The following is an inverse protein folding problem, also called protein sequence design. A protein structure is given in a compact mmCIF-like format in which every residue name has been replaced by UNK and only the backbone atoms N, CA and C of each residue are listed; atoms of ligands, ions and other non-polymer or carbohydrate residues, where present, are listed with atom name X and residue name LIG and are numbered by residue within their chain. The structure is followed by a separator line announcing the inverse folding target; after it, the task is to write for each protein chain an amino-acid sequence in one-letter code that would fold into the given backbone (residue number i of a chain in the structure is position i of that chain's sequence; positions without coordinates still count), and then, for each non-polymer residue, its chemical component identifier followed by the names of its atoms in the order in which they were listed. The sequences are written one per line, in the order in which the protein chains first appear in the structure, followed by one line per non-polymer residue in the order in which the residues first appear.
data_IF_257033536400
#
_entry.id   IF_257033536400
#
_cell.length_a   1.000
_cell.length_b   1.000
_cell.length_c   1.000
_cell.angle_alpha   90.00
_cell.angle_beta   90.00
_cell.angle_gamma   90.00
#
_symmetry.space_group_name_H-M   'P 1'
#
loop_
_entity.id
_entity.type
_entity.pdbx_description
1 polymer ?
#
# COMPACT_ATOMS: atom_id res chain seq x y z
N UNK A 1 50.41 18.11 28.48
CA UNK A 1 50.45 17.83 30.05
C UNK A 1 49.70 16.99 30.48
N UNK A 2 50.44 15.17 30.84
CA UNK A 2 49.86 14.08 30.44
C UNK A 2 49.85 13.88 32.54
N UNK A 3 48.95 13.67 33.02
CA UNK A 3 48.75 13.09 34.43
C UNK A 3 48.45 11.64 34.77
N UNK A 4 49.44 11.33 34.98
CA UNK A 4 49.14 9.60 35.58
C UNK A 4 48.69 10.08 37.07
N UNK A 5 47.54 9.06 37.10
CA UNK A 5 47.77 8.47 38.92
C UNK A 5 47.44 6.85 39.12
N UNK A 6 48.04 6.02 39.34
CA UNK A 6 48.16 4.67 39.57
C UNK A 6 47.63 4.67 41.22
N UNK A 7 46.82 3.60 41.55
CA UNK A 7 46.90 2.56 42.62
C UNK A 7 46.00 2.67 43.21
N UNK A 8 45.95 1.18 43.48
CA UNK A 8 45.25 0.54 44.90
C UNK A 8 43.88 0.17 44.90
N UNK A 9 43.69 -1.24 44.92
CA UNK A 9 43.17 -1.88 46.34
C UNK A 9 41.56 -2.74 46.37
N UNK A 10 41.60 -3.92 46.63
CA UNK A 10 40.66 -4.98 46.63
C UNK A 10 39.93 -5.19 47.71
N UNK A 11 38.85 -6.14 48.18
CA UNK A 11 38.90 -6.78 48.91
C UNK A 11 37.53 -6.68 49.39
N UNK A 12 36.36 -8.06 49.39
CA UNK A 12 35.60 -8.68 50.05
C UNK A 12 34.65 -9.15 49.77
N UNK A 13 34.97 -10.34 50.17
CA UNK A 13 34.54 -11.93 49.70
C UNK A 13 33.20 -11.56 50.68
N UNK A 14 31.87 -11.80 50.13
CA UNK A 14 31.00 -12.08 51.39
C UNK A 14 30.17 -12.98 50.58
N UNK A 15 30.12 -14.37 51.05
CA UNK A 15 29.01 -15.50 50.84
C UNK A 15 27.44 -15.13 51.14
N UNK A 16 26.37 -16.16 50.36
CA UNK A 16 25.62 -16.37 50.92
C UNK A 16 24.22 -15.62 50.42
N UNK A 17 23.35 -16.23 50.17
CA UNK A 17 22.19 -16.79 50.21
C UNK A 17 21.33 -17.30 49.18
N UNK A 18 21.16 -18.09 48.61
CA UNK A 18 20.04 -18.63 47.73
C UNK A 18 18.87 -18.55 48.31
N UNK A 19 18.17 -16.84 47.33
CA UNK A 19 16.85 -17.04 47.11
C UNK A 19 16.02 -17.31 45.99
N UNK A 20 15.40 -18.60 46.35
CA UNK A 20 14.22 -19.09 45.46
C UNK A 20 13.30 -18.16 44.55
N UNK A 21 13.90 -18.24 43.56
CA UNK A 21 12.46 -17.40 42.59
C UNK A 21 11.09 -17.85 42.98
N UNK A 22 10.45 -16.98 43.88
CA UNK A 22 9.03 -16.92 43.80
C UNK A 22 8.50 -16.59 42.82
N UNK A 23 7.76 -17.57 41.43
CA UNK A 23 7.58 -17.45 40.51
C UNK A 23 5.90 -16.08 41.02
N UNK A 24 6.05 -14.76 40.84
CA UNK A 24 5.16 -13.98 40.95
C UNK A 24 4.93 -13.72 39.05
N UNK A 25 3.79 -14.28 38.73
CA UNK A 25 3.26 -13.95 37.72
C UNK A 25 3.20 -12.34 37.22
N UNK A 26 4.06 -11.90 36.34
CA UNK A 26 3.86 -10.70 36.27
C UNK A 26 2.74 -10.39 35.90
N UNK A 27 2.00 -8.96 36.18
CA UNK A 27 0.67 -9.17 34.63
C UNK A 27 0.87 -7.98 33.28
N UNK A 28 2.39 -7.71 33.46
CA UNK A 28 3.01 -7.39 32.44
C UNK A 28 3.74 -8.27 31.45
N UNK A 29 3.22 -9.49 31.55
CA UNK A 29 4.02 -10.57 30.77
C UNK A 29 3.10 -11.42 29.82
N UNK A 30 2.18 -10.84 29.44
CA UNK A 30 0.66 -11.74 28.27
C UNK A 30 0.92 -10.37 27.56
N UNK A 31 0.96 -11.07 26.09
CA UNK A 31 0.97 -10.18 24.66
C UNK A 31 2.62 -9.39 24.26
N UNK A 32 3.37 -10.65 23.89
CA UNK A 32 4.50 -10.27 22.82
C UNK A 32 3.71 -10.78 21.89
N UNK A 33 3.74 -10.12 21.07
CA UNK A 33 3.37 -10.15 19.34
C UNK A 33 2.77 -11.02 18.74
N UNK A 34 1.66 -10.25 18.74
CA UNK A 34 0.74 -9.96 16.85
C UNK A 34 0.56 -8.53 17.42
N UNK A 35 0.40 -7.89 16.77
CA UNK A 35 0.15 -6.84 16.23
C UNK A 35 -0.25 -7.15 14.95
N UNK A 36 -1.97 -6.66 15.34
CA UNK A 36 -2.47 -7.23 13.60
C UNK A 36 -1.44 -6.27 12.84
N UNK A 37 -1.44 -6.98 11.74
CA UNK A 37 -0.76 -6.42 10.57
C UNK A 37 -1.20 -5.39 10.40
N UNK A 38 -0.56 -4.15 10.31
CA UNK A 38 -0.48 -2.57 10.51
C UNK A 38 -1.57 -2.81 9.03
N UNK A 39 -3.20 -2.33 9.18
CA UNK A 39 -4.31 -2.27 8.49
C UNK A 39 -3.65 -2.23 6.81
N UNK A 40 -2.85 -2.65 6.12
CA UNK A 40 -3.11 -2.50 4.75
C UNK A 40 -4.25 -2.16 4.44
N UNK A 41 -3.79 -0.65 4.08
CA UNK A 41 -5.60 -0.16 3.82
C UNK A 41 -5.90 -0.80 2.29
N UNK A 42 -6.76 -1.79 2.54
CA UNK A 42 -7.40 -2.65 1.40
C UNK A 42 -8.34 -1.50 0.75
N UNK A 43 -7.63 -1.28 -0.19
CA UNK A 43 -8.69 -0.28 -1.40
C UNK A 43 -10.19 -1.16 -1.59
N UNK A 44 -10.62 -1.48 -0.45
CA UNK A 44 -12.34 -2.06 -0.91
C UNK A 44 -12.53 -0.75 -1.54
N UNK A 45 -12.53 -0.99 -3.17
CA UNK A 45 -13.36 -0.08 -4.24
C UNK A 45 -15.07 -0.41 -3.68
N UNK A 46 -15.43 0.76 -3.17
CA UNK A 46 -16.86 0.89 -3.08
C UNK A 46 -17.55 0.28 -4.28
N UNK A 47 -18.75 -0.53 -4.50
CA UNK A 47 -19.34 -0.88 -5.47
C UNK A 47 -19.72 0.07 -6.55
N UNK A 48 -18.69 0.30 -7.33
CA UNK A 48 -18.68 1.28 -8.72
C UNK A 48 -19.66 0.98 -10.00
N UNK A 49 -20.07 1.65 -10.60
CA UNK A 49 -20.55 1.59 -11.54
C UNK A 49 -19.67 1.52 -12.56
N UNK A 50 -20.02 0.24 -13.79
CA UNK A 50 -18.75 -0.30 -14.71
C UNK A 50 -18.59 1.05 -15.42
N UNK A 51 -17.13 1.65 -15.55
CA UNK A 51 -16.73 2.62 -15.76
C UNK A 51 -17.22 2.59 -17.92
N UNK A 52 -17.30 3.51 -18.46
CA UNK A 52 -18.18 3.42 -19.72
C UNK A 52 -17.00 2.76 -20.65
N UNK A 53 -17.72 2.80 -22.04
CA UNK A 53 -16.23 1.96 -22.73
C UNK A 53 -15.98 3.64 -24.17
N UNK A 54 -14.87 3.52 -23.88
CA UNK A 54 -14.42 5.11 -24.94
C UNK A 54 -14.25 5.49 -23.61
N UNK A 55 -13.64 7.11 -23.72
CA UNK A 55 -13.62 8.54 -22.88
C UNK A 55 -14.72 8.31 -21.48
N UNK A 56 -13.71 8.48 -20.54
CA UNK A 56 -14.34 8.87 -18.96
C UNK A 56 -14.36 10.07 -18.90
N UNK A 57 -15.06 10.47 -17.47
CA UNK A 57 -15.39 11.92 -17.76
C UNK A 57 -13.81 12.84 -16.86
N UNK A 58 -13.12 12.06 -16.73
CA UNK A 58 -11.86 12.51 -16.06
C UNK A 58 -10.83 12.53 -17.18
N UNK A 59 -10.72 12.26 -18.56
CA UNK A 59 -10.45 12.20 -19.34
C UNK A 59 -9.61 10.56 -20.01
N UNK A 60 -10.13 9.95 -19.03
CA UNK A 60 -9.00 8.46 -18.88
C UNK A 60 -9.62 8.18 -20.47
N UNK A 61 -9.48 7.05 -21.28
CA UNK A 61 -10.08 6.38 -22.16
C UNK A 61 -9.97 4.92 -21.78
N UNK A 62 -11.02 4.00 -21.61
CA UNK A 62 -11.44 2.73 -20.89
C UNK A 62 -11.37 1.90 -22.52
N UNK A 63 -11.54 2.15 -23.75
CA UNK A 63 -11.76 1.85 -24.85
C UNK A 63 -12.67 0.93 -24.67
N UNK A 64 -12.88 -0.56 -25.68
CA UNK A 64 -13.98 -1.16 -25.71
C UNK A 64 -13.84 -2.77 -24.64
N UNK A 65 -13.27 -1.93 -24.12
CA UNK A 65 -13.03 -3.59 -22.59
C UNK A 65 -13.70 -4.42 -22.27
N UNK A 66 -15.06 -4.66 -22.68
CA UNK A 66 -16.21 -5.40 -22.50
C UNK A 66 -15.87 -6.43 -23.39
N UNK A 67 -15.93 -6.24 -24.77
CA UNK A 67 -15.38 -7.93 -25.79
C UNK A 67 -13.82 -7.84 -26.04
N UNK A 68 -12.82 -6.77 -25.09
CA UNK A 68 -11.41 -7.23 -25.07
C UNK A 68 -11.11 -8.17 -24.93
N UNK A 69 -10.00 -9.09 -25.56
CA UNK A 69 -9.01 -9.89 -24.80
C UNK A 69 -8.12 -9.61 -23.86
N UNK A 70 -8.21 -10.16 -22.02
CA UNK A 70 -7.95 -9.17 -21.63
C UNK A 70 -6.39 -8.95 -21.33
N UNK A 71 -5.58 -10.14 -22.14
CA UNK A 71 -4.17 -9.94 -21.89
C UNK A 71 -3.35 -8.92 -23.26
N UNK A 72 -4.00 -8.88 -24.01
CA UNK A 72 -4.27 -7.33 -24.71
C UNK A 72 -4.62 -6.16 -24.09
N UNK A 73 -5.59 -6.57 -23.59
CA UNK A 73 -6.45 -4.70 -22.85
C UNK A 73 -5.45 -4.08 -21.77
N UNK A 74 -4.93 -4.62 -20.65
CA UNK A 74 -4.32 -4.66 -19.53
C UNK A 74 -3.01 -3.45 -20.68
N UNK A 75 -1.67 -4.06 -21.16
CA UNK A 75 -1.11 -3.21 -21.96
C UNK A 75 -1.55 -1.93 -22.07
N UNK A 76 -2.86 -2.00 -23.16
CA UNK A 76 -3.41 -1.22 -23.68
C UNK A 76 -3.84 0.23 -22.82
N UNK A 77 -4.04 -0.43 -21.95
CA UNK A 77 -4.45 0.52 -20.57
C UNK A 77 -3.97 1.09 -19.81
N UNK A 78 -2.28 0.75 -19.89
CA UNK A 78 -1.31 1.00 -18.95
C UNK A 78 -0.97 2.05 -19.88
N UNK A 79 -0.93 2.39 -21.12
CA UNK A 79 -0.44 3.46 -22.09
C UNK A 79 -1.55 4.14 -21.79
N UNK A 80 -2.59 4.35 -21.92
CA UNK A 80 -3.75 5.25 -21.70
C UNK A 80 -3.28 6.04 -19.78
N UNK A 81 -3.15 4.99 -19.36
CA UNK A 81 -3.09 5.19 -17.83
C UNK A 81 -1.33 6.82 -17.91
N UNK A 82 -0.50 6.40 -18.53
CA UNK A 82 0.88 6.53 -18.34
C UNK A 82 0.67 7.95 -19.62
N UNK A 83 -0.48 8.32 -20.38
CA UNK A 83 -0.73 9.37 -21.03
C UNK A 83 -1.49 10.40 -20.20
N UNK A 84 -2.43 10.12 -19.81
CA UNK A 84 -3.41 10.82 -18.53
C UNK A 84 -2.50 11.36 -17.66
N UNK A 85 -1.43 10.77 -17.14
CA UNK A 85 -0.83 11.19 -16.24
C UNK A 85 0.91 12.20 -16.21
N UNK A 86 1.15 12.02 -17.92
CA UNK A 86 2.43 12.57 -18.75
C UNK A 86 2.70 14.08 -18.45
N UNK A 87 3.45 14.64 -17.59
CA UNK A 87 3.31 16.07 -17.37
C UNK A 87 2.80 16.71 -16.43
N UNK A 88 1.86 15.58 -15.64
CA UNK A 88 1.41 16.23 -14.48
C UNK A 88 1.21 15.83 -12.92
N UNK A 89 1.24 16.65 -12.15
CA UNK A 89 1.51 15.90 -10.41
C UNK A 89 0.15 15.18 -10.04
N UNK A 90 0.75 14.38 -9.31
CA UNK A 90 0.19 13.24 -8.57
C UNK A 90 -0.94 13.70 -8.26
N UNK A 91 -1.81 15.01 -7.50
CA UNK A 91 -2.91 15.74 -7.26
C UNK A 91 -3.72 15.75 -8.28
N UNK A 92 -2.76 16.07 -9.20
CA UNK A 92 -4.12 16.55 -10.38
C UNK A 92 -4.55 15.17 -11.45
N UNK A 93 -3.13 14.31 -11.42
CA UNK A 93 -3.03 12.90 -11.92
C UNK A 93 -4.66 11.92 -11.27
N UNK A 94 -4.65 12.17 -9.76
CA UNK A 94 -5.52 11.80 -8.65
C UNK A 94 -7.26 12.38 -8.93
N UNK A 95 -7.19 13.51 -9.33
CA UNK A 95 -8.49 14.15 -9.80
C UNK A 95 -9.03 13.46 -10.30
N UNK A 96 -7.85 13.44 -11.93
CA UNK A 96 -8.45 12.99 -12.79
C UNK A 96 -9.01 11.35 -13.12
N UNK A 97 -8.22 10.80 -11.96
CA UNK A 97 -8.53 8.99 -12.37
C UNK A 97 -10.49 9.24 -10.86
N UNK A 98 -10.22 9.93 -9.54
CA UNK A 98 -11.68 9.66 -9.38
C UNK A 98 -12.70 10.29 -9.94
N UNK A 99 -12.52 11.01 -11.07
CA UNK A 99 -13.60 11.67 -11.82
C UNK A 99 -13.81 10.60 -12.82
N UNK A 100 -13.14 9.43 -13.11
CA UNK A 100 -13.07 8.10 -14.06
C UNK A 100 -13.84 7.23 -12.77
N UNK A 101 -14.17 7.56 -11.43
CA UNK A 101 -14.35 6.41 -10.53
C UNK A 101 -13.50 5.77 -9.54
N UNK A 102 -12.10 6.06 -10.05
CA UNK A 102 -11.30 5.35 -9.63
C UNK A 102 -11.58 5.68 -7.97
N UNK A 103 -11.33 4.63 -6.94
CA UNK A 103 -11.08 4.84 -5.05
C UNK A 103 -9.39 5.09 -5.29
N UNK A 104 -8.98 6.00 -4.32
CA UNK A 104 -7.30 6.28 -4.53
C UNK A 104 -7.18 6.44 -3.16
N UNK A 105 -6.14 5.60 -2.64
CA UNK A 105 -4.99 6.16 -1.61
C UNK A 105 -3.84 6.99 -1.38
N UNK A 106 -3.45 7.89 -0.69
CA UNK A 106 -2.20 8.11 -0.71
C UNK A 106 -1.53 7.34 0.22
N UNK A 107 0.11 7.64 0.31
CA UNK A 107 0.86 6.83 1.27
C UNK A 107 0.43 7.24 2.81
N UNK A 108 -0.11 8.62 2.94
CA UNK A 108 -0.47 9.05 4.72
C UNK A 108 -2.31 8.01 4.76
N UNK A 109 -2.66 7.93 3.92
CA UNK A 109 -4.28 6.90 4.16
C UNK A 109 -3.56 5.42 4.50
N UNK A 110 -2.41 5.04 4.05
CA UNK A 110 -1.78 4.15 4.54
C UNK A 110 -0.38 4.04 5.29
N UNK A 111 -0.72 4.77 6.10
CA UNK A 111 0.53 4.92 7.48
C UNK A 111 1.92 5.21 7.03
N UNK A 112 1.72 6.10 6.03
CA UNK A 112 3.06 6.71 5.15
C UNK A 112 4.01 5.89 4.50
N UNK A 113 3.37 4.52 4.12
CA UNK A 113 4.46 3.83 3.07
C UNK A 113 3.44 3.22 1.94
N UNK A 114 4.52 2.93 0.75
CA UNK A 114 3.98 2.74 -0.37
C UNK A 114 3.85 3.78 -1.93
N UNK A 115 3.49 3.35 -2.64
CA UNK A 115 3.69 3.89 -3.93
C UNK A 115 2.47 5.65 -3.73
N UNK A 116 3.30 6.71 -4.16
CA UNK A 116 2.51 7.90 -3.80
C UNK A 116 0.97 7.95 -4.37
N UNK A 117 0.82 7.14 -4.95
CA UNK A 117 -0.69 7.37 -5.46
C UNK A 117 -1.11 5.56 -5.97
N UNK A 118 -2.34 4.46 -5.45
CA UNK A 118 -2.73 3.84 -5.81
C UNK A 118 -4.51 3.80 -5.98
N UNK A 119 -4.67 3.98 -7.22
CA UNK A 119 -6.02 3.78 -7.22
C UNK A 119 -6.98 2.60 -7.95
N UNK A 120 -7.98 2.19 -7.72
CA UNK A 120 -8.73 0.88 -7.97
C UNK A 120 -10.29 1.53 -8.60
N UNK A 121 -11.05 0.55 -9.39
CA UNK A 121 -12.38 0.39 -9.91
C UNK A 121 -12.28 -0.89 -9.87
N UNK A 122 -13.89 -1.56 -9.06
CA UNK A 122 -13.84 -2.86 -8.83
C UNK A 122 -15.07 -3.08 -8.91
N UNK A 123 -15.88 -3.99 -9.70
CA UNK A 123 -17.16 -4.22 -10.38
C UNK A 123 -17.07 -5.82 -10.54
N UNK A 124 -18.77 -5.70 -10.86
CA UNK A 124 -19.48 -7.33 -11.16
C UNK A 124 -20.06 -6.82 -12.51
N UNK A 125 -19.17 -7.18 -13.85
CA UNK A 125 -19.87 -7.96 -14.99
C UNK A 125 -20.47 -9.03 -15.75
N UNK A 126 -21.67 -8.75 -16.22
CA UNK A 126 -21.93 -10.24 -16.63
C UNK A 126 -21.75 -11.54 -15.86
N UNK A 127 -21.85 -11.85 -13.97
CA UNK A 127 -21.57 -12.76 -13.44
C UNK A 127 -19.22 -12.55 -13.30
N UNK A 128 -18.87 -11.82 -14.28
CA UNK A 128 -17.35 -11.84 -13.93
C UNK A 128 -17.28 -10.23 -12.35
N UNK A 129 -16.00 -10.85 -11.88
CA UNK A 129 -14.94 -9.75 -11.66
C UNK A 129 -14.40 -9.16 -12.24
N UNK A 130 -14.22 -7.73 -12.59
CA UNK A 130 -13.50 -6.76 -13.33
C UNK A 130 -12.86 -5.92 -12.82
N UNK A 131 -11.58 -5.69 -12.65
CA UNK A 131 -10.85 -4.92 -11.63
C UNK A 131 -10.23 -4.08 -12.83
N UNK A 132 -9.66 -2.49 -12.83
CA UNK A 132 -8.81 -1.58 -13.06
C UNK A 132 -7.71 -0.89 -11.86
N UNK A 133 -6.95 -1.23 -11.71
CA UNK A 133 -6.13 -0.61 -10.80
C UNK A 133 -4.51 0.07 -11.38
N UNK A 134 -4.07 1.45 -10.89
CA UNK A 134 -3.06 2.16 -11.26
C UNK A 134 -2.65 2.52 -10.35
N UNK A 135 -0.96 2.87 -10.25
CA UNK A 135 -0.21 2.85 -9.29
C UNK A 135 0.73 3.57 -10.21
N UNK A 136 1.32 4.91 -8.79
CA UNK A 136 2.30 6.01 -9.18
C UNK A 136 3.37 5.83 -8.15
N UNK A 137 4.66 5.48 -8.75
CA UNK A 137 5.96 5.46 -7.34
C UNK A 137 6.57 6.75 -7.98
N UNK A 138 5.75 7.70 -8.06
CA UNK A 138 6.80 9.10 -8.08
C UNK A 138 8.13 9.50 -7.45
N UNK A 139 8.86 10.39 -7.85
CA UNK A 139 9.41 10.30 -9.23
C UNK A 139 10.23 9.40 -10.04
N UNK A 140 10.22 8.50 -9.18
CA UNK A 140 11.39 7.12 -9.78
C UNK A 140 11.21 6.26 -11.26
N UNK A 141 9.43 6.02 -10.70
CA UNK A 141 8.92 5.23 -12.08
C UNK A 141 7.87 5.80 -12.65
N UNK A 142 7.55 5.28 -14.10
CA UNK A 142 6.63 5.94 -15.15
C UNK A 142 5.26 4.88 -14.39
N UNK A 143 3.86 5.40 -14.16
CA UNK A 143 2.87 4.82 -13.61
C UNK A 143 2.74 3.41 -14.03
N UNK A 144 2.33 2.59 -13.31
CA UNK A 144 1.94 0.97 -14.09
C UNK A 144 0.71 1.06 -13.94
N UNK A 145 -0.04 -0.02 -14.73
CA UNK A 145 -1.50 -0.32 -14.57
C UNK A 145 -2.12 -1.20 -15.02
N UNK A 146 -3.25 -2.07 -14.78
CA UNK A 146 -3.90 -3.15 -15.06
C UNK A 146 -5.04 -3.25 -15.00
N UNK A 147 -5.71 -4.54 -15.93
CA UNK A 147 -6.86 -5.18 -15.91
C UNK A 147 -6.89 -6.86 -15.83
N UNK A 148 -7.92 -6.70 -14.79
CA UNK A 148 -7.75 -8.24 -14.42
C UNK A 148 -9.56 -8.69 -14.86
N UNK A 149 -9.83 -9.81 -15.49
CA UNK A 149 -11.50 -9.78 -15.57
C UNK A 149 -11.33 -11.54 -14.90
N UNK A 150 -11.96 -11.85 -14.15
CA UNK A 150 -12.22 -13.14 -13.56
C UNK A 150 -13.57 -13.63 -13.68
N UNK A 151 -13.78 -14.28 -14.47
CA UNK A 151 -14.85 -15.19 -15.00
C UNK A 151 -14.94 -16.32 -13.77
N UNK A 152 -16.16 -17.07 -13.11
CA UNK A 152 -16.20 -18.19 -12.76
C UNK A 152 -17.30 -19.45 -13.06
#
# INVERSE_FOLDING_TARGET
MRNTLVGLAAVLALSGAAFAQVGGDSPFQRDKGKLPPPAAAVIVAAPAAAPPEGPGAGGLDFGAWRGADTAAYGPSFERRVRALAAGKPVSETRAALQANGFSCLEPNDRGGAGPALECRIAITDRSCGVEWWTVIEEPLAAPKAGFDRMCR
#
